data_IF_040469072371
#
_entry.id   IF_040469072371
#
_cell.length_a   1.000
_cell.length_b   1.000
_cell.length_c   1.000
_cell.angle_alpha   90.00
_cell.angle_beta   90.00
_cell.angle_gamma   90.00
#
_symmetry.space_group_name_H-M   'P 1'
#
loop_
_entity.id
_entity.type
_entity.pdbx_description
1 polymer ?
#
# COMPACT_ATOMS: atom_id res chain seq x y z
N UNK A 1 -9.60 16.71 0.32
CA UNK A 1 -9.98 17.68 1.32
C UNK A 1 -8.70 17.75 2.12
N UNK A 2 -9.34 17.94 3.24
CA UNK A 2 -8.25 18.31 4.48
C UNK A 2 -8.70 17.21 5.72
N UNK A 3 -7.94 17.29 6.63
CA UNK A 3 -7.68 16.95 7.74
C UNK A 3 -7.52 18.02 8.97
N UNK A 4 -8.11 17.29 10.11
CA UNK A 4 -8.52 17.82 11.96
C UNK A 4 -7.87 16.57 12.31
N UNK A 5 -7.01 17.25 13.13
CA UNK A 5 -6.23 16.38 13.98
C UNK A 5 -7.26 16.14 14.98
N UNK A 6 -7.08 15.01 15.57
CA UNK A 6 -7.88 14.22 16.80
C UNK A 6 -7.72 13.99 18.46
N UNK A 7 -6.15 13.31 17.86
CA UNK A 7 -5.24 12.89 19.11
C UNK A 7 -4.81 14.06 20.06
N UNK A 8 -5.42 14.18 21.32
CA UNK A 8 -5.24 15.15 21.97
C UNK A 8 -3.61 15.21 22.67
N UNK A 9 -2.92 14.13 22.44
CA UNK A 9 -1.67 13.80 22.55
C UNK A 9 -0.80 14.41 21.89
N UNK A 10 -0.97 15.36 20.72
CA UNK A 10 -0.17 15.56 19.45
C UNK A 10 -0.45 17.22 19.79
N UNK A 11 0.59 17.85 19.57
CA UNK A 11 1.00 19.26 19.76
C UNK A 11 -0.32 20.00 18.86
N UNK A 12 -0.49 19.19 17.77
CA UNK A 12 -1.37 19.60 16.68
C UNK A 12 -2.52 19.69 16.48
N UNK A 13 -3.17 19.21 18.20
CA UNK A 13 -4.61 19.20 18.39
C UNK A 13 -5.71 19.93 18.38
N UNK A 14 -6.92 19.61 17.36
CA UNK A 14 -7.40 20.30 16.87
C UNK A 14 -6.99 21.54 15.48
N UNK A 15 -6.24 20.98 15.15
CA UNK A 15 -5.41 22.25 14.31
C UNK A 15 -5.72 21.35 12.56
N UNK A 16 -6.34 21.89 11.77
CA UNK A 16 -6.65 21.78 10.69
C UNK A 16 -5.24 21.95 9.26
N UNK A 17 -5.15 20.67 8.40
CA UNK A 17 -3.77 20.82 7.39
C UNK A 17 -4.58 20.63 6.29
N UNK A 18 -4.00 20.79 5.03
CA UNK A 18 -4.32 20.67 3.68
C UNK A 18 -3.75 18.88 3.86
N UNK A 19 -4.61 17.47 2.84
CA UNK A 19 -3.94 17.21 2.69
C UNK A 19 -3.01 16.73 1.69
N UNK A 20 -2.10 16.27 1.61
CA UNK A 20 -0.78 16.16 0.25
C UNK A 20 -0.96 15.10 -0.26
N UNK A 21 -0.93 13.50 0.34
CA UNK A 21 -0.93 12.49 -0.04
C UNK A 21 -2.11 11.39 1.37
N UNK A 22 -2.19 10.39 1.14
CA UNK A 22 -2.91 9.64 1.81
C UNK A 22 -2.70 8.24 1.34
N UNK A 23 -1.74 7.29 2.58
CA UNK A 23 -2.09 6.05 2.31
C UNK A 23 -3.15 5.40 3.08
N UNK A 24 -2.72 4.10 3.18
CA UNK A 24 -3.92 3.16 3.85
C UNK A 24 -3.91 3.18 5.36
N UNK A 25 -2.81 3.97 6.14
CA UNK A 25 -2.07 3.54 7.66
C UNK A 25 -1.86 5.36 7.83
N UNK A 26 -1.57 5.77 7.04
CA UNK A 26 -1.03 7.71 6.65
C UNK A 26 -1.43 8.43 6.27
N UNK A 27 -1.29 9.72 6.55
CA UNK A 27 -1.66 10.78 5.83
C UNK A 27 -0.51 11.87 5.98
N UNK A 28 -0.48 12.13 4.82
CA UNK A 28 0.87 13.11 4.59
C UNK A 28 -0.23 14.75 4.47
N UNK A 29 0.47 15.63 5.25
CA UNK A 29 -0.06 16.66 5.25
C UNK A 29 0.80 18.08 4.77
N UNK A 30 0.24 19.49 4.34
CA UNK A 30 1.25 20.26 3.81
C UNK A 30 1.31 21.08 5.21
N UNK A 31 2.59 21.26 5.88
CA UNK A 31 3.20 21.71 6.76
C UNK A 31 3.90 23.30 7.18
N UNK A 32 3.61 23.73 8.02
CA UNK A 32 4.82 25.06 7.53
C UNK A 32 5.89 25.32 8.45
N UNK A 33 6.46 23.95 8.64
CA UNK A 33 7.99 24.03 9.03
C UNK A 33 8.96 23.58 7.46
N UNK A 34 9.98 23.34 8.01
CA UNK A 34 11.49 23.29 6.95
C UNK A 34 10.88 22.34 6.20
N UNK A 35 10.96 20.83 6.62
CA UNK A 35 10.44 19.82 5.72
C UNK A 35 9.05 20.19 4.44
N UNK A 36 8.32 21.19 4.78
CA UNK A 36 7.00 21.57 4.43
C UNK A 36 5.95 20.42 4.46
N UNK A 37 6.13 19.48 4.95
CA UNK A 37 5.33 18.22 5.68
C UNK A 37 5.08 17.75 6.40
N UNK A 38 4.11 17.09 7.19
CA UNK A 38 3.99 16.18 8.35
C UNK A 38 3.33 15.14 8.43
N UNK A 39 3.76 13.83 8.64
CA UNK A 39 3.05 12.46 8.61
C UNK A 39 2.27 12.08 10.12
N UNK A 40 0.97 11.96 9.56
CA UNK A 40 0.27 11.50 11.11
C UNK A 40 -0.07 10.08 11.02
N UNK A 41 -1.03 9.40 11.91
CA UNK A 41 -1.55 8.01 11.43
C UNK A 41 -3.23 8.72 11.46
N UNK A 42 -3.41 7.85 10.28
CA UNK A 42 -4.75 7.77 10.04
C UNK A 42 -5.61 7.99 10.85
N UNK A 43 -5.78 7.44 11.99
CA UNK A 43 -6.85 7.15 13.55
C UNK A 43 -6.64 7.80 14.14
N UNK A 44 -5.47 9.24 14.15
CA UNK A 44 -5.12 10.60 14.70
C UNK A 44 -5.94 11.62 14.60
N UNK A 45 -6.46 11.54 12.83
CA UNK A 45 -7.05 12.69 12.40
C UNK A 45 -8.97 12.14 11.58
N UNK A 46 -9.23 13.42 11.97
CA UNK A 46 -10.80 13.52 11.29
C UNK A 46 -10.52 14.22 9.52
N UNK A 47 -11.58 13.50 8.84
CA UNK A 47 -11.47 14.03 7.36
C UNK A 47 -12.23 15.03 6.73
N UNK A 48 -12.12 15.87 6.56
CA UNK A 48 -12.89 17.00 6.01
C UNK A 48 -12.89 16.79 4.60
N UNK A 49 -13.66 16.08 3.86
CA UNK A 49 -13.88 15.98 2.44
C UNK A 49 -14.62 17.09 1.78
N UNK A 50 -14.04 17.01 0.49
CA UNK A 50 -14.35 18.43 -0.45
C UNK A 50 -14.88 17.98 -2.17
N UNK A 51 -14.52 16.61 -2.19
CA UNK A 51 -15.60 15.86 -3.16
C UNK A 51 -15.65 14.76 -3.01
N UNK A 52 -16.66 13.90 -3.92
CA UNK A 52 -17.06 12.34 -4.53
C UNK A 52 -16.21 11.19 -4.07
N UNK A 53 -15.04 12.08 -4.72
CA UNK A 53 -13.44 11.21 -4.34
C UNK A 53 -13.10 10.86 -3.73
N UNK A 54 -12.89 12.41 -2.56
CA UNK A 54 -12.62 12.08 -1.25
C UNK A 54 -13.65 11.02 -0.13
N UNK A 55 -14.89 11.49 -0.34
CA UNK A 55 -16.05 10.95 0.81
C UNK A 55 -15.41 9.04 -0.02
N UNK A 56 -15.79 8.56 -1.68
CA UNK A 56 -14.98 7.31 -1.94
C UNK A 56 -13.65 6.27 -0.74
N UNK A 57 -12.75 7.79 -1.53
CA UNK A 57 -11.40 7.23 -0.87
C UNK A 57 -11.29 6.86 0.79
N UNK A 58 -12.17 7.74 1.74
CA UNK A 58 -12.54 7.40 3.04
C UNK A 58 -13.41 6.02 2.93
N UNK A 59 -14.11 5.84 2.63
CA UNK A 59 -15.21 4.55 2.56
C UNK A 59 -15.18 3.45 1.97
N UNK A 60 -13.97 3.70 1.11
CA UNK A 60 -13.66 2.66 0.78
C UNK A 60 -11.56 2.17 0.55
N UNK A 61 -11.71 2.45 2.00
CA UNK A 61 -10.20 3.09 2.35
C UNK A 61 -9.31 1.47 1.96
N UNK A 62 -9.68 0.72 2.03
CA UNK A 62 -8.90 -0.69 1.81
C UNK A 62 -8.30 -0.53 0.05
N UNK A 63 -8.76 0.02 -0.51
CA UNK A 63 -8.23 0.44 -2.14
C UNK A 63 -7.21 1.02 -2.17
N UNK A 64 -6.42 1.67 -0.67
CA UNK A 64 -5.10 2.42 -1.02
C UNK A 64 -4.00 1.53 -0.72
N UNK A 65 -4.56 -0.11 0.05
CA UNK A 65 -3.38 -0.51 0.30
C UNK A 65 -3.05 -1.27 -1.39
N UNK A 66 -3.72 -1.01 -2.64
CA UNK A 66 -2.94 -1.09 -3.61
C UNK A 66 -2.14 0.05 -3.89
N UNK A 67 -0.83 -0.49 -4.86
CA UNK A 67 -0.29 0.89 -4.82
C UNK A 67 -0.52 1.36 -6.02
N UNK A 68 -1.15 3.09 -6.34
CA UNK A 68 -0.89 3.80 -7.46
C UNK A 68 0.30 4.13 -7.99
N UNK A 69 1.03 3.23 -8.94
CA UNK A 69 2.00 3.91 -9.67
C UNK A 69 1.89 5.17 -10.39
N UNK A 70 3.19 5.98 -10.62
CA UNK A 70 2.89 7.59 -11.11
C UNK A 70 2.39 7.50 -12.51
N UNK A 71 1.40 7.89 -12.24
CA UNK A 71 0.59 8.28 -14.39
C UNK A 71 -0.40 7.27 -14.22
N UNK A 72 -1.09 6.14 -13.22
CA UNK A 72 -2.26 6.04 -12.51
C UNK A 72 -2.91 6.91 -11.85
N UNK A 73 -4.45 7.13 -12.27
CA UNK A 73 -5.02 7.67 -11.70
C UNK A 73 -5.97 6.70 -10.56
N UNK A 74 -6.62 7.63 -9.33
CA UNK A 74 -7.05 6.98 -8.48
C UNK A 74 -8.67 6.92 -8.88
N UNK A 75 -8.93 7.14 -9.67
CA UNK A 75 -10.18 6.79 -11.10
C UNK A 75 -10.23 5.30 -10.93
N UNK A 76 -8.74 4.76 -10.62
CA UNK A 76 -8.92 3.54 -11.25
C UNK A 76 -9.44 2.51 -10.30
N UNK A 77 -9.53 2.72 -8.76
CA UNK A 77 -9.92 1.98 -7.68
C UNK A 77 -11.71 2.02 -7.72
N UNK A 78 -12.33 3.16 -8.34
CA UNK A 78 -13.47 3.39 -8.46
C UNK A 78 -13.95 1.96 -9.89
N UNK A 79 -13.26 2.35 -10.85
CA UNK A 79 -13.48 1.06 -11.93
C UNK A 79 -12.90 -0.47 -11.50
N UNK A 80 -12.07 -0.42 -10.54
CA UNK A 80 -12.25 -1.50 -9.52
C UNK A 80 -13.39 -2.02 -9.15
N UNK A 81 -14.19 -1.39 -8.20
CA UNK A 81 -15.78 -1.44 -7.27
C UNK A 81 -16.32 -1.74 -8.07
N UNK A 82 -16.53 -0.82 -9.52
CA UNK A 82 -17.82 -1.07 -9.88
C UNK A 82 -17.83 -2.22 -11.06
N UNK A 83 -16.94 -2.65 -11.34
CA UNK A 83 -16.22 -3.85 -11.65
C UNK A 83 -16.68 -5.27 -11.07
N UNK A 84 -16.58 -4.76 -9.76
CA UNK A 84 -16.29 -6.14 -8.84
C UNK A 84 -18.07 -6.36 -8.43
N UNK A 85 -18.82 -5.70 -8.16
CA UNK A 85 -19.87 -4.76 -7.79
C UNK A 85 -20.92 -5.82 -8.60
N UNK A 86 -20.76 -5.40 -9.92
CA UNK A 86 -21.12 -5.61 -11.19
C UNK A 86 -20.89 -7.34 -11.70
N UNK A 87 -19.86 -7.71 -11.87
CA UNK A 87 -19.90 -8.72 -12.26
C UNK A 87 -20.05 -10.05 -10.81
N UNK A 88 -19.79 -9.79 -9.87
CA UNK A 88 -20.74 -10.37 -8.76
C UNK A 88 -21.93 -10.39 -8.41
N UNK A 89 -22.72 -9.33 -8.40
CA UNK A 89 -23.87 -8.85 -7.90
C UNK A 89 -23.82 -8.67 -6.22
N UNK A 90 -22.75 -8.32 -5.53
CA UNK A 90 -22.46 -7.92 -4.32
C UNK A 90 -22.40 -6.40 -4.14
N UNK A 91 -22.64 -6.45 -2.87
CA UNK A 91 -22.00 -5.11 -2.16
C UNK A 91 -20.63 -5.31 -1.65
N UNK A 92 -19.72 -4.09 -1.97
CA UNK A 92 -18.44 -4.47 -1.52
C UNK A 92 -18.54 -3.94 0.25
N UNK A 93 -17.35 -4.68 1.33
CA UNK A 93 -17.36 -4.35 2.26
C UNK A 93 -16.06 -4.20 2.89
N UNK A 94 -14.57 -5.09 2.49
CA UNK A 94 -13.83 -5.35 2.47
C UNK A 94 -12.87 -5.25 1.38
N UNK A 95 -11.50 -5.26 1.40
CA UNK A 95 -10.63 -6.27 0.73
C UNK A 95 -9.11 -6.42 1.69
N UNK A 96 -8.49 -7.70 1.20
CA UNK A 96 -7.84 -7.99 1.76
C UNK A 96 -7.04 -8.32 0.62
N UNK A 97 -5.64 -7.37 0.29
CA UNK A 97 -5.06 -7.54 -0.39
C UNK A 97 -3.57 -8.42 -0.14
N UNK A 98 -3.30 -9.62 -0.80
CA UNK A 98 -2.40 -10.66 -1.00
C UNK A 98 -1.02 -9.63 -1.74
N UNK A 99 -1.51 -9.73 -3.14
CA UNK A 99 -0.33 -9.36 -3.83
C UNK A 99 -1.01 -8.20 -4.94
N UNK A 100 0.30 -7.55 -5.19
CA UNK A 100 0.02 -6.37 -6.47
C UNK A 100 1.10 -6.10 -7.33
N UNK A 101 1.05 -6.78 -8.58
CA UNK A 101 2.35 -6.76 -9.52
C UNK A 101 2.25 -5.58 -9.68
N UNK A 102 2.81 -4.97 -10.82
CA UNK A 102 2.89 -3.69 -11.90
C UNK A 102 3.83 -4.17 -12.53
N UNK A 103 3.87 -3.96 -13.87
CA UNK A 103 4.83 -3.70 -14.60
C UNK A 103 3.93 -2.62 -15.97
N UNK A 104 5.13 -1.89 -16.53
CA UNK A 104 4.91 -0.96 -17.84
C UNK A 104 6.37 -1.30 -18.89
N UNK A 105 5.80 -0.84 -19.94
CA UNK A 105 6.72 -0.80 -21.04
C UNK A 105 7.40 0.44 -21.14
N UNK A 106 8.09 1.10 -22.18
CA UNK A 106 8.49 1.84 -22.26
C UNK A 106 7.42 3.09 -23.28
N UNK A 107 6.66 2.87 -23.36
CA UNK A 107 5.11 3.13 -24.13
C UNK A 107 4.62 4.07 -22.94
N UNK A 108 4.66 3.62 -22.07
CA UNK A 108 4.01 4.26 -20.69
C UNK A 108 2.73 3.31 -20.85
N UNK A 109 2.34 1.92 -21.70
CA UNK A 109 1.41 0.98 -21.23
C UNK A 109 1.51 0.56 -20.25
N UNK A 110 0.53 0.25 -19.12
CA UNK A 110 0.64 -0.80 -17.73
C UNK A 110 -0.09 -1.30 -17.53
N UNK A 111 0.45 -2.87 -16.35
CA UNK A 111 -0.70 -4.08 -16.46
C UNK A 111 -0.29 -4.07 -14.92
N UNK A 112 -1.18 -4.31 -13.94
CA UNK A 112 -1.42 -4.71 -13.06
C UNK A 112 -2.10 -6.19 -13.07
N UNK A 113 -1.36 -7.21 -11.89
CA UNK A 113 -1.87 -8.30 -11.46
C UNK A 113 -2.43 -8.07 -9.65
N UNK A 114 -3.36 -7.78 -9.50
CA UNK A 114 -3.73 -8.09 -7.97
C UNK A 114 -4.47 -8.74 -7.64
N UNK A 115 -3.87 -9.75 -6.31
CA UNK A 115 -4.67 -10.74 -5.69
C UNK A 115 -5.18 -10.61 -4.57
N UNK A 116 -6.35 -10.81 -4.03
CA UNK A 116 -7.40 -10.45 -3.13
C UNK A 116 -8.11 -11.28 -2.83
N UNK A 117 -8.58 -10.88 -1.53
CA UNK A 117 -9.84 -11.64 -0.71
C UNK A 117 -10.85 -10.39 -0.69
N UNK A 118 -11.90 -10.37 -0.98
CA UNK A 118 -13.02 -9.62 -0.95
C UNK A 118 -14.03 -10.25 -0.12
N UNK A 119 -14.95 -9.41 0.68
CA UNK A 119 -15.69 -9.57 1.91
C UNK A 119 -14.92 -10.76 2.60
N UNK A 120 -13.90 -10.90 3.05
CA UNK A 120 -13.39 -12.46 3.27
C UNK A 120 -13.20 -13.35 2.83
N UNK A 121 -14.66 -13.76 2.24
CA UNK A 121 -14.39 -15.20 1.19
C UNK A 121 -14.23 -15.13 0.02
N UNK A 122 -14.46 -14.53 -0.76
CA UNK A 122 -14.14 -14.10 -2.55
C UNK A 122 -12.89 -14.10 -2.86
N UNK A 123 -12.22 -15.01 -2.94
CA UNK A 123 -10.24 -15.11 -3.80
C UNK A 123 -10.70 -14.71 -5.25
N UNK A 124 -10.33 -13.03 -5.62
CA UNK A 124 -10.00 -12.76 -6.98
C UNK A 124 -8.84 -12.47 -7.27
N UNK A 125 -8.79 -12.64 -8.37
CA UNK A 125 -7.75 -12.45 -9.42
C UNK A 125 -8.18 -11.19 -10.14
N UNK A 126 -7.50 -10.12 -9.94
CA UNK A 126 -7.96 -8.77 -10.88
C UNK A 126 -6.61 -8.47 -12.13
N UNK A 127 -7.11 -8.39 -13.21
CA UNK A 127 -6.13 -7.76 -14.62
C UNK A 127 -6.60 -6.65 -14.66
N UNK A 128 -5.57 -5.47 -14.01
CA UNK A 128 -6.04 -4.14 -14.95
C UNK A 128 -4.72 -3.89 -15.41
N UNK A 129 -5.52 -2.64 -16.79
CA UNK A 129 -4.01 -2.37 -17.76
C UNK A 129 -4.88 -0.94 -18.31
N UNK A 130 -3.95 0.05 -18.74
CA UNK A 130 -4.25 1.43 -18.48
C UNK A 130 -3.47 1.71 -19.43
N UNK A 131 -2.62 3.52 -19.76
CA UNK A 131 -2.11 4.10 -20.11
C UNK A 131 -1.75 5.53 -19.15
N UNK A 132 -0.53 5.62 -19.00
CA UNK A 132 -0.22 6.71 -17.73
C UNK A 132 -0.85 7.83 -18.39
N UNK A 133 -0.70 8.62 -17.36
CA UNK A 133 -1.64 10.13 -17.46
C UNK A 133 -3.17 10.21 -17.98
N UNK A 134 -3.54 8.65 -18.41
CA UNK A 134 -5.27 9.03 -18.68
C UNK A 134 -6.40 8.23 -17.26
N UNK A 135 -7.42 9.22 -17.53
CA UNK A 135 -7.80 9.19 -16.31
C UNK A 135 -9.29 8.17 -16.75
N UNK A 136 -9.17 7.51 -17.52
CA UNK A 136 -10.30 6.81 -18.25
C UNK A 136 -9.61 5.70 -19.03
N UNK A 137 -10.47 4.47 -19.76
CA UNK A 137 -10.06 3.66 -20.90
C UNK A 137 -9.55 2.42 -20.06
N UNK A 138 -9.57 2.40 -18.61
CA UNK A 138 -9.42 1.04 -18.43
C UNK A 138 -9.45 -0.14 -18.55
N UNK A 139 -8.53 -1.43 -18.71
CA UNK A 139 -9.51 -3.14 -18.65
C UNK A 139 -9.00 -3.37 -17.98
N UNK A 140 -10.44 -3.85 -17.37
CA UNK A 140 -9.79 -4.27 -15.90
C UNK A 140 -10.89 -5.80 -16.29
N UNK A 141 -10.51 -6.54 -16.03
CA UNK A 141 -10.75 -8.60 -15.89
C UNK A 141 -10.52 -8.74 -14.32
N UNK A 142 -11.92 -9.37 -13.75
CA UNK A 142 -11.99 -9.89 -12.77
C UNK A 142 -12.27 -11.61 -12.95
N UNK A 143 -11.11 -12.55 -11.82
CA UNK A 143 -11.48 -13.44 -12.16
C UNK A 143 -11.71 -14.53 -10.74
N UNK A 144 -12.88 -15.17 -10.41
CA UNK A 144 -12.96 -15.90 -9.26
C UNK A 144 -11.94 -16.84 -9.36
N UNK A 145 -10.82 -17.10 -8.17
CA UNK A 145 -10.31 -17.97 -7.86
C UNK A 145 -10.95 -19.52 -7.42
N UNK A 146 -10.90 -20.50 -7.91
CA UNK A 146 -11.42 -21.77 -7.36
C UNK A 146 -10.33 -21.52 -6.20
N UNK A 147 -11.12 -22.94 -4.63
CA UNK A 147 -10.67 -22.89 -3.66
C UNK A 147 -9.08 -23.49 -3.66
N UNK A 148 -8.92 -24.72 -4.12
CA UNK A 148 -8.06 -25.74 -4.47
C UNK A 148 -6.69 -24.78 -4.80
N UNK A 149 -7.05 -23.88 -5.94
CA UNK A 149 -5.91 -23.47 -6.67
C UNK A 149 -5.38 -21.82 -6.04
N UNK A 150 -6.55 -21.41 -5.22
CA UNK A 150 -6.64 -20.18 -4.15
C UNK A 150 -5.71 -20.48 -2.71
N UNK A 151 -5.61 -21.86 -1.87
CA UNK A 151 -4.99 -22.54 -1.15
C UNK A 151 -3.16 -23.02 -1.78
N UNK A 152 -3.60 -23.47 -2.76
CA UNK A 152 -1.91 -23.64 -3.39
C UNK A 152 -0.94 -22.38 -3.89
N UNK A 153 -1.47 -21.50 -3.87
CA UNK A 153 -0.76 -20.13 -4.23
C UNK A 153 -0.61 -19.57 -3.19
N UNK A 154 -1.64 -19.40 -1.98
CA UNK A 154 -1.35 -18.91 -0.37
C UNK A 154 0.21 -19.90 0.24
N UNK A 155 -0.37 -20.91 0.22
CA UNK A 155 0.70 -22.32 0.52
C UNK A 155 2.04 -21.91 0.13
N UNK A 156 1.85 -21.54 -1.18
CA UNK A 156 3.59 -21.31 -2.16
C UNK A 156 3.83 -20.41 -1.33
N UNK A 157 3.53 -19.34 -1.34
CA UNK A 157 4.03 -17.78 -1.39
C UNK A 157 4.52 -17.68 0.23
N UNK A 158 3.15 -18.47 1.21
CA UNK A 158 3.78 -18.16 2.79
C UNK A 158 5.01 -19.08 3.00
N UNK A 159 5.48 -20.28 1.83
CA UNK A 159 6.50 -20.81 2.17
C UNK A 159 7.83 -20.27 1.34
N UNK A 160 8.04 -19.46 0.63
CA UNK A 160 8.54 -18.57 -0.26
C UNK A 160 9.25 -17.48 0.79
N UNK A 161 7.65 -16.92 1.46
CA UNK A 161 8.37 -15.37 2.33
C UNK A 161 9.13 -16.17 3.47
N UNK A 162 8.45 -17.78 3.98
CA UNK A 162 9.19 -18.00 5.44
C UNK A 162 10.43 -18.28 5.01
N UNK A 163 11.05 -18.72 3.83
CA UNK A 163 12.26 -19.03 3.65
C UNK A 163 13.03 -17.45 3.03
N UNK A 164 12.91 -16.32 2.76
CA UNK A 164 13.15 -15.07 2.89
C UNK A 164 13.51 -14.41 4.13
N UNK A 165 12.35 -14.79 5.63
CA UNK A 165 12.30 -14.21 6.32
C UNK A 165 13.70 -15.14 7.01
N UNK A 166 13.68 -16.25 6.96
CA UNK A 166 15.11 -17.65 7.73
C UNK A 166 16.40 -16.45 7.07
N UNK A 167 16.57 -16.34 6.17
CA UNK A 167 17.96 -15.78 4.89
C UNK A 167 17.92 -14.43 5.60
N UNK A 168 17.15 -13.68 5.40
CA UNK A 168 17.52 -12.54 6.13
C UNK A 168 17.66 -12.11 7.59
N UNK A 169 17.57 -12.98 8.56
CA UNK A 169 18.03 -13.48 9.99
C UNK A 169 19.34 -13.45 9.98
N UNK A 170 19.88 -15.00 9.04
CA UNK A 170 21.08 -15.27 8.81
C UNK A 170 21.81 -13.84 8.62
N UNK A 171 21.18 -13.03 7.68
CA UNK A 171 21.84 -11.68 7.23
C UNK A 171 22.11 -10.89 8.48
N UNK A 172 21.08 -10.89 9.18
CA UNK A 172 21.17 -9.76 10.38
C UNK A 172 22.08 -10.08 11.16
N UNK A 173 22.27 -11.79 11.73
CA UNK A 173 22.83 -11.76 12.38
C UNK A 173 24.43 -11.93 12.29
N UNK A 174 24.94 -11.95 10.91
CA UNK A 174 26.18 -11.63 10.43
C UNK A 174 26.36 -9.65 10.41
N UNK A 175 25.57 -9.12 10.61
CA UNK A 175 25.61 -7.62 10.63
C UNK A 175 25.96 -7.26 11.82
N UNK A 176 25.06 -7.82 12.60
CA UNK A 176 25.12 -7.71 14.58
C UNK A 176 26.21 -8.13 15.24
N UNK A 177 27.21 -9.24 14.70
CA UNK A 177 28.30 -9.86 15.08
C UNK A 177 29.82 -8.88 14.60
N UNK A 178 29.87 -8.42 13.30
CA UNK A 178 30.69 -7.27 12.62
C UNK A 178 30.55 -6.11 13.45
N UNK A 179 29.52 -5.80 13.85
CA UNK A 179 29.64 -4.42 14.62
C UNK A 179 29.88 -4.80 16.17
N UNK A 180 29.67 -5.73 16.71
CA UNK A 180 30.27 -6.34 18.17
C UNK A 180 31.79 -6.46 18.05
N UNK A 181 32.10 -7.30 17.24
CA UNK A 181 33.92 -6.92 16.81
C UNK A 181 34.70 -6.02 16.77
N UNK A 182 34.05 -4.94 15.87
CA UNK A 182 34.47 -3.56 15.73
C UNK A 182 34.44 -2.62 16.72
N UNK A 183 33.19 -2.64 17.65
CA UNK A 183 32.98 -2.34 19.01
C UNK A 183 34.21 -2.98 20.10
N UNK A 184 34.57 -3.87 20.04
CA UNK A 184 35.47 -4.43 21.33
C UNK A 184 36.32 -5.20 20.44
N UNK A 185 37.24 -4.35 19.81
CA UNK A 185 38.59 -5.18 18.96
C UNK A 185 39.09 -6.38 19.50
N UNK A 186 39.11 -6.95 19.48
CA UNK A 186 40.35 -8.09 20.25
C UNK A 186 41.13 -7.22 19.54
N UNK A 187 42.64 -7.10 19.84
CA UNK A 187 43.80 -7.10 19.10
C UNK A 187 43.68 -5.35 18.39
N UNK A 188 43.96 -4.46 18.92
CA UNK A 188 43.78 -3.37 17.93
C UNK A 188 45.21 -3.41 17.05
N UNK A 189 45.26 -3.43 15.85
CA UNK A 189 45.96 -3.51 15.23
C UNK A 189 46.85 -1.58 15.53
N UNK A 190 47.88 -1.29 16.01
CA UNK A 190 48.35 -0.09 16.04
C UNK A 190 48.71 0.19 14.25
N UNK A 191 47.57 1.12 13.61
CA UNK A 191 48.49 1.74 12.39
C UNK A 191 49.59 2.34 12.93
N UNK A 192 50.85 1.89 11.96
CA UNK A 192 51.94 2.61 12.10
C UNK A 192 51.78 4.05 11.34
N UNK A 193 51.71 4.84 12.26
CA UNK A 193 51.75 6.65 11.56
C UNK A 193 53.09 6.82 11.05
#
# INVERSE_FOLDING_TARGET
MKVKIIDSNLEDYNKEFKLRRMNYDQVVVNYPGNSGIKVFNKDSVEFITESEIDEFLISYSDFLKIKLNRGISVTLYKAILDTIEKEFEIEFKDLNLLRDKYIVNKRGIWEKEILCVINEIIPLKIMASGQNFKKSGFKIKVEEINKEEFFEICSFEIKKISKEIKEKEEILARYGMAIEKIKKPENPVKMLV
#
